data_IF_234163421569
#
_entry.id   IF_234163421569
#
_cell.length_a   1.000
_cell.length_b   1.000
_cell.length_c   1.000
_cell.angle_alpha   90.00
_cell.angle_beta   90.00
_cell.angle_gamma   90.00
#
_symmetry.space_group_name_H-M   'P 1'
#
loop_
_entity.id
_entity.type
_entity.pdbx_description
1 polymer ?
#
# COMPACT_ATOMS: atom_id res chain seq x y z
N UNK A 1 4.63 -3.48 -7.84
CA UNK A 1 4.10 -3.86 -9.05
C UNK A 1 2.85 -4.18 -8.77
N UNK A 2 1.16 -3.88 -9.57
CA UNK A 2 0.47 -2.96 -9.89
C UNK A 2 -0.36 -4.06 -10.59
N UNK A 3 -1.47 -4.85 -10.34
CA UNK A 3 -2.67 -5.35 -10.86
C UNK A 3 -3.95 -4.59 -10.90
N UNK A 4 -4.50 -4.10 -11.98
CA UNK A 4 -5.94 -3.38 -11.92
C UNK A 4 -6.80 -4.23 -12.62
N UNK A 5 -7.86 -4.26 -12.11
CA UNK A 5 -9.84 -4.96 -12.36
C UNK A 5 -10.14 -3.89 -12.65
N UNK A 6 -11.34 -3.60 -13.34
CA UNK A 6 -12.08 -2.84 -14.30
C UNK A 6 -13.48 -3.64 -14.32
N UNK A 7 -14.80 -3.34 -13.88
CA UNK A 7 -16.03 -3.76 -14.74
C UNK A 7 -16.51 -2.97 -16.22
N UNK A 8 -17.00 -4.09 -17.07
CA UNK A 8 -17.13 -3.59 -17.84
C UNK A 8 -17.98 -2.00 -17.90
N UNK A 9 -18.45 -1.87 -17.02
CA UNK A 9 -19.50 -0.61 -16.95
C UNK A 9 -18.58 0.31 -16.50
N UNK A 10 -17.59 0.29 -16.07
CA UNK A 10 -16.89 1.02 -15.63
C UNK A 10 -17.03 1.35 -14.28
N UNK A 11 -17.91 0.99 -13.25
CA UNK A 11 -18.59 1.35 -11.87
C UNK A 11 -17.77 0.96 -10.84
N UNK A 12 -17.09 -0.11 -11.19
CA UNK A 12 -15.75 -0.70 -10.35
C UNK A 12 -14.54 -0.55 -10.80
N UNK A 13 -14.05 -0.54 -9.96
CA UNK A 13 -12.17 -0.68 -10.00
C UNK A 13 -11.83 -0.94 -8.76
N UNK A 14 -10.85 -2.18 -8.88
CA UNK A 14 -10.04 -2.82 -7.83
C UNK A 14 -8.60 -2.53 -8.37
N UNK A 15 -7.76 -2.15 -7.22
CA UNK A 15 -6.26 -2.35 -8.13
C UNK A 15 -5.78 -3.09 -6.54
N UNK A 16 -4.39 -4.11 -6.88
CA UNK A 16 -3.62 -4.60 -6.25
C UNK A 16 -2.06 -3.94 -5.98
N UNK A 17 -1.68 -3.12 -5.27
CA UNK A 17 -0.17 -3.17 -5.42
C UNK A 17 0.77 -4.13 -4.30
N UNK A 18 1.28 -4.73 -4.77
CA UNK A 18 2.42 -6.07 -4.86
C UNK A 18 3.86 -5.24 -4.43
N UNK A 19 4.22 -5.88 -3.56
CA UNK A 19 5.97 -5.79 -3.26
C UNK A 19 5.90 -4.46 -3.13
N UNK A 20 4.87 -4.20 -2.20
CA UNK A 20 5.29 -2.47 -2.08
C UNK A 20 6.55 -2.03 -1.44
N UNK A 21 7.40 -1.30 -1.72
CA UNK A 21 8.55 -1.23 -1.42
C UNK A 21 9.04 0.26 -1.83
N UNK A 22 10.01 1.18 -0.75
CA UNK A 22 10.45 2.25 -1.03
C UNK A 22 11.63 2.42 -0.99
N UNK A 23 12.20 3.57 -0.88
CA UNK A 23 14.10 4.22 -0.70
C UNK A 23 13.92 5.31 0.46
N UNK A 24 14.43 4.82 1.18
CA UNK A 24 15.08 5.95 2.19
C UNK A 24 15.85 6.45 2.14
N UNK A 25 16.81 6.12 1.46
CA UNK A 25 18.01 6.65 0.77
C UNK A 25 17.85 7.82 -0.11
N UNK A 26 18.64 8.45 -0.52
CA UNK A 26 18.57 9.82 -1.49
C UNK A 26 19.97 9.39 -2.55
N UNK A 27 20.19 8.04 -2.91
CA UNK A 27 21.51 8.00 -3.54
C UNK A 27 20.81 8.63 -5.27
N UNK A 28 21.60 9.07 -5.84
CA UNK A 28 21.48 9.43 -6.81
C UNK A 28 20.42 8.79 -8.14
N UNK A 29 19.34 9.84 -8.35
CA UNK A 29 18.08 9.01 -8.89
C UNK A 29 18.51 8.60 -10.59
N UNK A 30 18.39 7.88 -11.00
CA UNK A 30 18.79 7.24 -12.34
C UNK A 30 17.32 6.94 -13.05
N UNK A 31 17.28 7.24 -14.74
CA UNK A 31 15.99 6.71 -14.95
C UNK A 31 15.51 5.13 -15.00
N UNK A 32 14.73 5.22 -15.04
CA UNK A 32 13.81 3.51 -14.26
C UNK A 32 14.86 2.68 -13.51
N UNK A 33 15.30 3.45 -12.39
CA UNK A 33 15.70 2.72 -11.24
C UNK A 33 14.72 2.05 -10.86
N UNK A 34 15.43 0.69 -9.84
CA UNK A 34 14.66 -0.25 -9.41
C UNK A 34 15.17 -0.74 -8.06
N UNK A 35 15.64 0.50 -7.40
CA UNK A 35 16.63 -0.07 -6.36
C UNK A 35 15.65 0.80 -4.96
N UNK A 36 14.55 -0.27 -4.45
CA UNK A 36 13.64 0.05 -3.70
C UNK A 36 13.63 -1.09 -2.69
N UNK A 37 14.67 -1.24 -1.87
CA UNK A 37 15.14 -2.02 -0.55
C UNK A 37 14.42 -2.18 0.92
N UNK A 38 13.19 -1.40 0.65
CA UNK A 38 12.52 -1.00 1.93
C UNK A 38 11.33 -1.60 1.62
N UNK A 39 10.76 -2.68 2.31
CA UNK A 39 8.94 -3.11 2.14
C UNK A 39 8.15 -2.09 2.83
N UNK A 40 7.30 -1.45 2.53
CA UNK A 40 6.59 -0.76 3.11
C UNK A 40 5.36 -1.36 4.00
N UNK A 41 5.03 -2.69 3.66
CA UNK A 41 4.11 -3.64 4.32
C UNK A 41 5.04 -4.89 3.97
N UNK A 42 4.93 -6.02 4.79
CA UNK A 42 5.16 -7.45 4.41
C UNK A 42 5.01 -8.04 3.04
N UNK A 43 5.93 -8.95 2.50
CA UNK A 43 6.30 -9.13 1.33
C UNK A 43 5.04 -9.89 0.49
N UNK A 44 4.34 -10.71 1.56
CA UNK A 44 3.05 -11.45 1.25
C UNK A 44 2.28 -11.07 1.35
N UNK A 45 2.43 -9.57 1.80
CA UNK A 45 0.95 -8.77 1.88
C UNK A 45 1.04 -7.98 0.14
N UNK A 46 -0.31 -7.54 0.60
CA UNK A 46 -0.83 -6.35 -0.55
C UNK A 46 -2.04 -5.16 -0.24
N UNK A 47 -1.54 -4.13 -1.04
CA UNK A 47 -2.59 -2.94 -0.31
C UNK A 47 -3.89 -2.98 -2.06
N UNK A 48 -4.99 -3.94 -1.24
CA UNK A 48 -6.26 -3.87 -2.59
C UNK A 48 -6.80 -2.53 -1.89
N UNK A 49 -7.37 -1.64 -3.46
CA UNK A 49 -7.82 -0.44 -3.28
C UNK A 49 -9.04 -1.09 -3.99
N UNK A 50 -9.89 0.11 -3.83
CA UNK A 50 -11.40 -0.72 -4.02
C UNK A 50 -12.23 0.90 -4.15
N UNK A 51 -12.47 1.29 -5.73
CA UNK A 51 -13.04 2.48 -6.07
C UNK A 51 -14.56 2.08 -6.63
N UNK A 52 -15.55 2.21 -6.74
CA UNK A 52 -16.49 2.71 -6.70
C UNK A 52 -17.37 3.69 -7.34
N UNK A 53 -18.08 4.04 -8.38
CA UNK A 53 -19.35 4.72 -8.91
C UNK A 53 -20.05 4.26 -7.89
N UNK A 54 -20.68 5.26 -6.95
CA UNK A 54 -21.84 4.46 -6.00
C UNK A 54 -21.58 2.98 -5.50
N UNK A 55 -23.22 2.67 -4.90
CA UNK A 55 -22.93 1.86 -3.78
C UNK A 55 -21.57 0.69 -4.24
N UNK A 56 -21.07 -0.04 -3.41
CA UNK A 56 -19.82 -1.11 -3.68
C UNK A 56 -20.98 -2.01 -3.71
N UNK A 57 -20.76 -3.49 -5.21
CA UNK A 57 -21.24 -4.48 -5.08
C UNK A 57 -21.91 -4.99 -4.28
N UNK A 58 -22.95 -6.12 -3.80
CA UNK A 58 -23.21 -6.58 -2.93
C UNK A 58 -22.46 -8.08 -3.15
N UNK A 59 -22.44 -8.32 -4.39
CA UNK A 59 -21.59 -9.88 -4.33
C UNK A 59 -20.19 -9.39 -4.01
N UNK A 60 -19.48 -8.32 -4.00
CA UNK A 60 -18.02 -7.98 -3.89
C UNK A 60 -18.16 -7.91 -2.54
N UNK A 61 -19.06 -6.86 -1.92
CA UNK A 61 -19.52 -7.07 0.07
C UNK A 61 -19.17 -8.15 0.44
N UNK A 62 -20.03 -9.33 0.26
CA UNK A 62 -19.96 -11.04 -0.05
C UNK A 62 -18.47 -11.51 0.37
N UNK A 63 -18.16 -11.19 -0.81
CA UNK A 63 -16.59 -11.75 -0.70
C UNK A 63 -15.55 -11.33 0.02
N UNK A 64 -15.56 -9.91 -0.01
CA UNK A 64 -14.36 -9.39 0.84
C UNK A 64 -15.30 -10.02 2.39
N UNK A 65 -16.26 -9.79 2.58
CA UNK A 65 -16.43 -10.28 4.01
C UNK A 65 -15.90 -12.24 4.22
N UNK A 66 -16.22 -12.74 3.40
CA UNK A 66 -15.67 -14.50 3.26
C UNK A 66 -14.06 -14.27 3.15
N UNK A 67 -13.45 -13.10 2.75
CA UNK A 67 -11.77 -13.15 2.55
C UNK A 67 -11.55 -12.50 3.86
N UNK A 68 -12.46 -12.09 4.88
CA UNK A 68 -11.98 -11.65 6.34
C UNK A 68 -11.43 -10.19 6.14
N UNK A 69 -11.68 -9.40 4.75
CA UNK A 69 -11.18 -8.55 4.73
C UNK A 69 -11.68 -6.98 5.06
N UNK A 70 -10.87 -6.41 5.66
CA UNK A 70 -11.48 -5.18 7.12
C UNK A 70 -10.92 -4.07 5.96
N UNK A 71 -11.91 -3.18 5.88
CA UNK A 71 -11.85 -1.42 5.51
C UNK A 71 -10.72 -0.97 6.61
N UNK A 72 -8.85 -0.17 5.75
CA UNK A 72 -8.60 0.53 6.95
C UNK A 72 -7.85 1.46 5.77
N UNK A 73 -7.86 2.84 6.75
CA UNK A 73 -7.39 3.84 5.87
C UNK A 73 -5.33 3.62 5.99
N UNK A 74 -5.05 3.57 4.76
CA UNK A 74 -4.06 3.32 4.62
C UNK A 74 -2.67 4.55 3.64
N UNK A 75 -1.93 5.18 3.88
CA UNK A 75 -1.17 6.12 3.30
C UNK A 75 0.32 5.58 3.21
N UNK A 76 0.64 4.72 1.77
CA UNK A 76 2.06 4.52 1.38
C UNK A 76 3.11 5.44 2.09
N UNK A 77 3.12 6.54 1.48
CA UNK A 77 4.16 7.56 2.09
C UNK A 77 3.99 8.20 3.76
N UNK A 78 2.87 8.34 4.46
CA UNK A 78 3.26 8.20 5.96
C UNK A 78 3.77 7.32 6.54
N UNK A 79 2.89 5.77 5.82
CA UNK A 79 3.67 4.81 6.74
C UNK A 79 5.40 4.69 6.29
N UNK A 80 5.82 4.52 4.62
CA UNK A 80 7.30 4.15 4.24
C UNK A 80 7.87 5.41 5.57
N UNK A 81 7.68 6.10 5.70
CA UNK A 81 8.14 7.55 6.80
C UNK A 81 8.21 7.18 7.92
N UNK A 82 7.18 6.67 8.48
CA UNK A 82 7.14 6.15 9.95
C UNK A 82 8.00 4.92 9.88
N UNK A 83 8.02 4.02 8.77
CA UNK A 83 8.92 2.80 8.99
C UNK A 83 10.43 2.70 8.55
N UNK A 84 11.01 3.86 7.76
CA UNK A 84 12.11 4.11 7.65
C UNK A 84 12.95 5.09 7.34
N UNK A 85 12.02 6.69 7.96
CA UNK A 85 13.03 7.51 7.90
C UNK A 85 13.61 7.51 9.66
N UNK A 86 14.75 7.85 8.80
CA UNK A 86 15.58 8.06 10.45
C UNK A 86 15.04 9.16 10.89
N UNK A 87 14.85 10.47 10.43
CA UNK A 87 14.69 11.80 11.22
C UNK A 87 13.33 11.53 12.27
N UNK A 88 12.39 10.89 10.90
CA UNK A 88 10.91 10.98 11.96
C UNK A 88 10.99 9.81 13.08
N UNK A 89 11.74 8.59 12.83
CA UNK A 89 11.87 7.61 13.72
C UNK A 89 12.76 7.97 14.93
N UNK A 90 13.24 8.84 14.93
CA UNK A 90 13.90 9.43 16.12
C UNK A 90 13.19 10.56 16.94
N UNK A 91 12.62 11.13 16.01
CA UNK A 91 11.33 11.98 16.87
C UNK A 91 10.29 11.55 17.43
N UNK A 92 10.26 10.23 16.58
CA UNK A 92 8.69 9.62 17.42
C UNK A 92 9.08 8.83 18.67
N UNK A 93 10.50 8.52 19.32
CA UNK A 93 11.30 7.86 20.27
C UNK A 93 11.27 6.60 20.02
N UNK A 94 11.19 5.80 18.79
CA UNK A 94 10.92 4.47 18.52
C UNK A 94 12.32 3.91 18.47
N UNK A 95 13.39 4.41 18.76
CA UNK A 95 14.71 3.85 18.68
C UNK A 95 15.20 4.08 20.40
N UNK A 96 14.48 4.32 21.30
CA UNK A 96 14.99 4.33 22.68
C UNK A 96 14.56 3.67 23.58
N UNK A 97 14.04 2.30 23.26
CA UNK A 97 13.22 1.58 23.47
C UNK A 97 14.56 0.03 24.16
N UNK A 98 14.89 -0.38 24.42
CA UNK A 98 15.71 -1.23 24.82
C UNK A 98 17.15 -1.12 23.96
#
# INVERSE_FOLDING_TARGET
DRNAFTTPDGTLRITFDNLLRCRSDFSRLLPDDQDFSNFIIPADQSIMEVKSIGPVPYWFRVRAGEAGLMRQSFSKYCTSLEKHDPVLRAQLGVGRAA
#
